data_IF_740589633616
#
_entry.id   IF_740589633616
#
_cell.length_a   1.000
_cell.length_b   1.000
_cell.length_c   1.000
_cell.angle_alpha   90.00
_cell.angle_beta   90.00
_cell.angle_gamma   90.00
#
_symmetry.space_group_name_H-M   'P 1'
#
loop_
_entity.id
_entity.type
_entity.pdbx_description
1 polymer ?
2 non-polymer ?
3 non-polymer ?
4 non-polymer ?
5 water ?
#
# COMPACT_ATOMS: atom_id res chain seq x y z
N UNK A 15 -26.44 1.33 21.44
CA UNK A 15 -25.73 0.97 20.20
C UNK A 15 -25.59 -0.54 20.02
N UNK A 16 -25.50 -0.99 18.78
CA UNK A 16 -25.22 -2.41 18.51
C UNK A 16 -23.76 -2.70 18.81
N UNK A 17 -23.49 -3.89 19.32
CA UNK A 17 -22.16 -4.25 19.81
C UNK A 17 -21.64 -5.47 19.03
N UNK A 18 -20.31 -5.52 18.89
CA UNK A 18 -19.63 -6.64 18.24
C UNK A 18 -18.43 -7.02 19.08
N UNK A 19 -18.26 -8.32 19.34
CA UNK A 19 -17.15 -8.88 20.12
C UNK A 19 -16.74 -8.05 21.33
N UNK A 21 -17.53 -4.90 21.90
CA UNK A 21 -17.25 -3.47 21.84
C UNK A 21 -18.36 -2.73 21.10
N UNK A 22 -18.49 -1.43 21.37
CA UNK A 22 -19.46 -0.62 20.65
C UNK A 22 -19.09 -0.59 19.18
N UNK A 23 -20.09 -0.81 18.32
CA UNK A 23 -19.95 -0.64 16.88
C UNK A 23 -21.18 0.16 16.45
N UNK A 24 -21.09 1.47 16.61
CA UNK A 24 -22.26 2.35 16.70
C UNK A 24 -22.52 3.02 15.36
N UNK A 25 -23.12 2.27 14.45
CA UNK A 25 -23.32 2.72 13.08
C UNK A 25 -24.78 2.88 12.72
N UNK A 26 -25.70 2.58 13.63
CA UNK A 26 -27.11 2.56 13.29
C UNK A 26 -27.71 3.94 13.22
N UNK A 27 -28.94 4.02 12.70
CA UNK A 27 -29.77 2.91 12.21
C UNK A 27 -29.62 2.62 10.72
N UNK A 28 -28.84 3.42 10.00
CA UNK A 28 -28.69 3.19 8.56
C UNK A 28 -28.07 1.84 8.28
N UNK A 29 -27.14 1.40 9.13
CA UNK A 29 -26.34 0.22 8.87
C UNK A 29 -26.66 -0.81 9.95
N UNK A 30 -27.11 -1.99 9.53
CA UNK A 30 -27.62 -3.02 10.44
C UNK A 30 -27.08 -4.38 10.04
N UNK A 31 -27.38 -5.39 10.87
CA UNK A 31 -27.01 -6.78 10.62
C UNK A 31 -25.50 -6.92 10.42
N UNK A 32 -24.78 -6.64 11.50
CA UNK A 32 -23.33 -6.53 11.43
C UNK A 32 -22.66 -7.89 11.56
N UNK A 33 -21.57 -8.07 10.83
CA UNK A 33 -20.75 -9.28 10.92
C UNK A 33 -19.28 -8.88 10.95
N UNK A 34 -18.52 -9.50 11.86
CA UNK A 34 -17.10 -9.24 11.97
C UNK A 34 -16.36 -9.72 10.73
N UNK A 35 -15.45 -8.90 10.22
CA UNK A 35 -14.61 -9.30 9.10
C UNK A 35 -13.16 -9.39 9.58
N UNK A 36 -12.49 -8.25 9.64
CA UNK A 36 -11.08 -8.20 9.95
C UNK A 36 -10.71 -7.00 10.80
N UNK A 37 -9.53 -6.41 10.57
CA UNK A 37 -9.08 -5.33 11.42
C UNK A 37 -8.36 -4.24 10.62
N UNK A 38 -8.69 -3.00 10.94
CA UNK A 38 -7.89 -1.86 10.53
C UNK A 38 -6.79 -1.61 11.53
N UNK A 39 -6.27 -0.38 11.51
CA UNK A 39 -5.16 -0.06 12.41
C UNK A 39 -5.66 0.30 13.80
N UNK A 40 -6.76 1.05 13.90
CA UNK A 40 -7.25 1.52 15.18
C UNK A 40 -8.64 0.99 15.48
N UNK A 41 -8.96 -0.18 14.97
CA UNK A 41 -10.27 -0.76 15.22
C UNK A 41 -10.57 -1.88 14.25
N UNK A 42 -11.74 -2.47 14.47
CA UNK A 42 -12.22 -3.64 13.78
C UNK A 42 -13.01 -3.25 12.52
N UNK A 43 -13.05 -4.17 11.56
CA UNK A 43 -13.80 -4.00 10.32
C UNK A 43 -14.99 -4.95 10.36
N UNK A 44 -16.16 -4.43 10.02
CA UNK A 44 -17.37 -5.21 10.00
C UNK A 44 -18.04 -5.05 8.65
N UNK A 45 -18.80 -6.05 8.23
CA UNK A 45 -19.74 -5.83 7.13
C UNK A 45 -21.09 -5.49 7.72
N UNK A 46 -21.90 -4.77 6.93
CA UNK A 46 -23.18 -4.28 7.42
C UNK A 46 -24.11 -4.07 6.23
N UNK A 47 -25.41 -4.07 6.51
CA UNK A 47 -26.40 -3.78 5.47
C UNK A 47 -26.73 -2.30 5.49
N UNK A 48 -26.58 -1.66 4.32
CA UNK A 48 -26.88 -0.24 4.12
C UNK A 48 -28.35 -0.13 3.74
N UNK A 49 -29.19 0.20 4.72
CA UNK A 49 -30.63 0.27 4.48
C UNK A 49 -31.02 1.37 3.50
N UNK A 50 -30.13 2.30 3.18
CA UNK A 50 -30.50 3.33 2.21
C UNK A 50 -30.20 2.88 0.78
N UNK A 51 -28.97 2.44 0.53
CA UNK A 51 -28.56 1.99 -0.79
C UNK A 51 -28.91 0.52 -1.04
N UNK A 52 -29.40 -0.19 -0.03
CA UNK A 52 -29.85 -1.58 -0.15
C UNK A 52 -28.73 -2.48 -0.66
N UNK A 53 -27.54 -2.31 -0.11
CA UNK A 53 -26.40 -3.17 -0.41
C UNK A 53 -25.64 -3.36 0.89
N UNK A 54 -24.94 -4.48 1.01
CA UNK A 54 -24.03 -4.64 2.15
C UNK A 54 -22.73 -3.88 1.86
N UNK A 55 -22.11 -3.40 2.95
CA UNK A 55 -20.94 -2.51 2.89
C UNK A 55 -19.92 -2.98 3.90
N UNK A 56 -18.69 -2.47 3.78
CA UNK A 56 -17.68 -2.64 4.82
C UNK A 56 -17.58 -1.38 5.67
N UNK A 57 -17.38 -1.56 6.98
CA UNK A 57 -17.25 -0.43 7.90
C UNK A 57 -16.04 -0.64 8.80
N UNK A 58 -15.15 0.34 8.83
CA UNK A 58 -13.93 0.33 9.63
C UNK A 58 -14.12 1.26 10.82
N UNK A 59 -13.94 0.73 12.04
CA UNK A 59 -14.02 1.54 13.25
C UNK A 59 -12.63 2.06 13.59
N UNK A 60 -12.55 3.35 13.92
CA UNK A 60 -11.29 4.03 14.21
C UNK A 60 -11.45 4.75 15.54
N UNK A 61 -10.50 4.54 16.46
CA UNK A 61 -10.47 5.26 17.73
C UNK A 61 -9.10 5.89 17.88
N UNK A 62 -8.86 7.06 17.29
CA UNK A 62 -7.48 7.57 17.19
C UNK A 62 -7.15 8.75 18.10
N UNK A 63 -8.11 9.25 18.89
CA UNK A 63 -7.93 10.63 19.35
C UNK A 63 -7.04 10.76 20.58
N UNK A 64 -6.67 9.66 21.24
CA UNK A 64 -5.75 9.76 22.37
C UNK A 64 -4.31 9.99 21.93
N UNK A 65 -3.98 9.74 20.67
CA UNK A 65 -2.60 9.76 20.20
C UNK A 65 -2.45 10.57 18.93
N UNK A 66 -1.49 11.50 18.93
CA UNK A 66 -1.19 12.30 17.74
C UNK A 66 -0.96 11.42 16.52
N UNK A 67 -0.09 10.42 16.62
CA UNK A 67 0.27 9.63 15.45
C UNK A 67 -0.95 8.91 14.88
N UNK A 68 -1.87 8.48 15.74
CA UNK A 68 -3.08 7.82 15.25
C UNK A 68 -3.95 8.84 14.53
N UNK A 69 -4.02 10.04 15.11
CA UNK A 69 -4.81 11.12 14.53
C UNK A 69 -4.24 11.51 13.19
N UNK A 70 -2.91 11.50 13.07
CA UNK A 70 -2.27 11.86 11.82
C UNK A 70 -2.66 10.88 10.72
N UNK A 71 -2.56 9.58 11.02
CA UNK A 71 -2.84 8.55 10.02
C UNK A 71 -4.29 8.58 9.59
N UNK A 72 -5.19 8.83 10.54
CA UNK A 72 -6.62 8.91 10.23
C UNK A 72 -6.91 10.11 9.35
N UNK A 73 -6.39 11.28 9.72
CA UNK A 73 -6.62 12.48 8.94
C UNK A 73 -6.00 12.36 7.55
N UNK A 74 -4.81 11.77 7.46
CA UNK A 74 -4.17 11.65 6.17
C UNK A 74 -5.03 10.87 5.20
N UNK A 75 -5.53 9.71 5.66
CA UNK A 75 -6.33 8.87 4.77
C UNK A 75 -7.60 9.59 4.34
N UNK A 76 -8.27 10.26 5.28
CA UNK A 76 -9.51 10.93 4.94
C UNK A 76 -9.27 12.04 3.93
N UNK A 77 -8.22 12.84 4.16
CA UNK A 77 -7.93 13.93 3.23
C UNK A 77 -7.66 13.40 1.82
N UNK A 78 -6.88 12.32 1.72
CA UNK A 78 -6.53 11.76 0.42
C UNK A 78 -7.77 11.19 -0.27
N UNK A 79 -8.51 10.34 0.44
CA UNK A 79 -9.60 9.60 -0.20
C UNK A 79 -10.79 10.48 -0.52
N UNK A 80 -10.97 11.60 0.18
CA UNK A 80 -12.05 12.49 -0.21
C UNK A 80 -11.72 13.25 -1.49
N UNK A 81 -10.47 13.25 -1.92
CA UNK A 81 -10.12 13.82 -3.22
C UNK A 81 -10.03 12.77 -4.32
N UNK A 82 -9.50 11.59 -4.01
CA UNK A 82 -9.28 10.55 -5.01
C UNK A 82 -10.61 9.95 -5.49
N UNK A 83 -10.68 9.68 -6.78
CA UNK A 83 -11.75 8.85 -7.34
C UNK A 83 -11.14 7.95 -8.41
N UNK A 84 -11.12 6.64 -8.19
CA UNK A 84 -10.52 5.74 -9.15
C UNK A 84 -11.08 4.34 -8.95
N UNK A 85 -11.29 3.62 -10.05
CA UNK A 85 -11.87 2.27 -9.99
C UNK A 85 -11.03 1.30 -9.16
N UNK A 86 -9.70 1.47 -9.12
CA UNK A 86 -8.84 0.54 -8.39
C UNK A 86 -8.40 1.07 -7.04
N UNK A 87 -9.13 2.03 -6.48
CA UNK A 87 -8.88 2.56 -5.15
C UNK A 87 -10.20 2.51 -4.40
N UNK A 88 -10.21 1.87 -3.23
CA UNK A 88 -11.49 1.79 -2.54
C UNK A 88 -11.74 3.12 -1.85
N UNK A 89 -12.87 3.74 -2.19
CA UNK A 89 -13.16 5.08 -1.72
C UNK A 89 -13.89 5.11 -0.39
N UNK A 90 -14.21 6.32 0.06
CA UNK A 90 -15.01 6.51 1.25
C UNK A 90 -16.45 6.80 0.82
N UNK A 91 -17.39 5.94 1.23
CA UNK A 91 -18.80 6.13 0.89
C UNK A 91 -19.52 7.03 1.89
N UNK A 92 -19.07 6.97 3.14
CA UNK A 92 -19.77 7.62 4.25
C UNK A 92 -18.79 7.65 5.41
N UNK A 93 -18.97 8.63 6.29
CA UNK A 93 -18.21 8.69 7.54
C UNK A 93 -19.20 8.96 8.64
N UNK A 94 -19.15 8.14 9.68
CA UNK A 94 -20.07 8.20 10.82
C UNK A 94 -19.29 8.69 12.03
N UNK A 95 -19.83 9.72 12.69
CA UNK A 95 -19.27 10.16 13.96
C UNK A 95 -20.32 11.02 14.66
N UNK A 96 -20.04 11.32 15.93
CA UNK A 96 -20.97 12.12 16.72
C UNK A 96 -21.11 13.53 16.15
N UNK A 97 -22.18 14.25 16.51
CA UNK A 97 -22.42 15.57 15.91
C UNK A 97 -21.54 16.67 16.46
N UNK A 98 -20.87 16.45 17.58
CA UNK A 98 -20.03 17.49 18.19
C UNK A 98 -18.67 16.92 18.50
N UNK A 99 -17.67 17.80 18.55
CA UNK A 99 -16.32 17.36 18.91
C UNK A 99 -16.33 16.76 20.32
N UNK A 100 -17.10 17.37 21.23
CA UNK A 100 -17.16 16.89 22.61
C UNK A 100 -17.60 15.43 22.66
N UNK A 101 -18.58 15.07 21.85
CA UNK A 101 -19.16 13.73 21.87
C UNK A 101 -18.43 12.76 20.95
N UNK A 102 -17.55 13.26 20.09
CA UNK A 102 -16.87 12.42 19.10
C UNK A 102 -15.78 11.59 19.76
N UNK A 103 -15.93 10.27 19.76
CA UNK A 103 -14.91 9.41 20.31
C UNK A 103 -14.37 8.43 19.29
N UNK A 104 -15.25 7.84 18.50
CA UNK A 104 -14.89 6.94 17.43
C UNK A 104 -15.31 7.55 16.10
N UNK A 105 -14.66 7.11 15.04
CA UNK A 105 -15.02 7.48 13.67
C UNK A 105 -15.17 6.18 12.89
N UNK A 106 -16.23 6.07 12.10
CA UNK A 106 -16.47 4.89 11.28
C UNK A 106 -16.42 5.25 9.81
N UNK A 107 -15.63 4.53 9.03
CA UNK A 107 -15.49 4.80 7.61
C UNK A 107 -16.19 3.69 6.86
N UNK A 108 -17.14 4.05 6.00
CA UNK A 108 -17.95 3.10 5.24
C UNK A 108 -17.39 3.02 3.83
N UNK A 109 -17.15 1.80 3.36
CA UNK A 109 -16.52 1.56 2.05
C UNK A 109 -17.22 0.39 1.37
N UNK A 110 -16.96 0.22 0.07
CA UNK A 110 -17.52 -0.91 -0.68
C UNK A 110 -17.17 -2.23 0.00
N UNK A 111 -18.12 -3.17 -0.01
CA UNK A 111 -17.86 -4.50 0.54
C UNK A 111 -17.22 -5.35 -0.54
N UNK A 112 -15.96 -5.79 -0.30
CA UNK A 112 -15.33 -6.66 -1.29
C UNK A 112 -15.47 -8.10 -0.77
N UNK A 113 -14.96 -9.08 -1.53
CA UNK A 113 -15.09 -10.49 -1.14
C UNK A 113 -13.95 -10.94 -0.25
N UNK A 114 -12.72 -10.53 -0.56
CA UNK A 114 -11.55 -11.03 0.15
C UNK A 114 -10.42 -10.04 -0.05
N UNK A 115 -9.29 -10.31 0.59
CA UNK A 115 -8.06 -9.59 0.32
C UNK A 115 -7.02 -10.58 -0.21
N UNK A 116 -5.99 -10.04 -0.86
CA UNK A 116 -5.03 -10.90 -1.54
C UNK A 116 -4.20 -11.72 -0.56
N UNK A 117 -4.00 -11.22 0.67
CA UNK A 117 -3.31 -12.02 1.68
C UNK A 117 -4.08 -13.29 1.95
N UNK A 118 -5.37 -13.17 2.23
CA UNK A 118 -6.17 -14.34 2.53
C UNK A 118 -6.24 -15.25 1.31
N UNK A 119 -6.40 -14.66 0.13
CA UNK A 119 -6.54 -15.45 -1.09
C UNK A 119 -5.30 -16.30 -1.32
N UNK A 120 -4.11 -15.71 -1.17
CA UNK A 120 -2.87 -16.43 -1.44
C UNK A 120 -2.59 -17.51 -0.40
N UNK A 121 -3.28 -17.50 0.75
CA UNK A 121 -3.09 -18.56 1.74
C UNK A 121 -3.56 -19.91 1.23
N UNK A 122 -4.55 -19.94 0.31
CA UNK A 122 -5.12 -21.22 -0.12
C UNK A 122 -5.32 -21.36 -1.63
N UNK A 123 -5.21 -20.30 -2.43
CA UNK A 123 -5.58 -20.36 -3.84
C UNK A 123 -4.36 -20.10 -4.72
N UNK A 124 -4.10 -21.02 -5.64
CA UNK A 124 -3.12 -20.77 -6.69
C UNK A 124 -3.73 -19.92 -7.79
N UNK A 125 -3.00 -18.88 -8.20
CA UNK A 125 -3.50 -17.98 -9.22
C UNK A 125 -3.08 -18.48 -10.59
N UNK A 126 -4.00 -18.44 -11.55
CA UNK A 126 -3.64 -18.68 -12.93
C UNK A 126 -2.82 -17.51 -13.45
N UNK A 127 -2.09 -17.75 -14.55
CA UNK A 127 -1.33 -16.64 -15.12
C UNK A 127 -2.24 -15.49 -15.52
N UNK A 128 -3.46 -15.81 -16.02
CA UNK A 128 -4.39 -14.75 -16.38
C UNK A 128 -4.80 -13.94 -15.16
N UNK A 129 -4.97 -14.59 -14.00
CA UNK A 129 -5.30 -13.84 -12.78
C UNK A 129 -4.14 -12.96 -12.35
N UNK A 130 -2.92 -13.50 -12.36
CA UNK A 130 -1.75 -12.71 -11.98
C UNK A 130 -1.67 -11.47 -12.87
N UNK A 131 -1.85 -11.67 -14.17
CA UNK A 131 -1.76 -10.57 -15.13
C UNK A 131 -2.80 -9.50 -14.83
N UNK A 132 -4.06 -9.92 -14.67
CA UNK A 132 -5.13 -8.96 -14.42
C UNK A 132 -4.97 -8.27 -13.06
N UNK A 133 -4.57 -9.02 -12.02
CA UNK A 133 -4.33 -8.40 -10.72
C UNK A 133 -3.24 -7.36 -10.81
N UNK A 134 -2.11 -7.74 -11.45
CA UNK A 134 -0.98 -6.81 -11.54
C UNK A 134 -1.37 -5.58 -12.35
N UNK A 135 -2.11 -5.78 -13.44
CA UNK A 135 -2.56 -4.64 -14.23
C UNK A 135 -3.34 -3.67 -13.37
N UNK A 136 -4.28 -4.19 -12.58
CA UNK A 136 -5.12 -3.30 -11.77
C UNK A 136 -4.33 -2.61 -10.67
N UNK A 137 -3.39 -3.32 -10.01
CA UNK A 137 -2.52 -2.67 -9.03
C UNK A 137 -1.81 -1.48 -9.66
N UNK A 138 -1.18 -1.71 -10.82
CA UNK A 138 -0.43 -0.65 -11.47
C UNK A 138 -1.32 0.47 -11.98
N UNK A 139 -2.54 0.13 -12.43
CA UNK A 139 -3.45 1.17 -12.91
C UNK A 139 -3.85 2.10 -11.76
N UNK A 140 -4.19 1.52 -10.61
CA UNK A 140 -4.44 2.37 -9.45
C UNK A 140 -3.20 3.13 -9.01
N UNK A 141 -2.04 2.46 -9.00
CA UNK A 141 -0.81 3.13 -8.60
C UNK A 141 -0.47 4.30 -9.54
N UNK A 142 -0.76 4.15 -10.84
CA UNK A 142 -0.52 5.27 -11.76
C UNK A 142 -1.29 6.50 -11.31
N UNK A 143 -2.54 6.32 -10.93
CA UNK A 143 -3.35 7.43 -10.44
C UNK A 143 -2.77 8.03 -9.17
N UNK A 144 -2.44 7.18 -8.19
CA UNK A 144 -1.85 7.65 -6.93
C UNK A 144 -0.61 8.49 -7.22
N UNK A 145 0.34 7.92 -7.98
CA UNK A 145 1.57 8.63 -8.26
C UNK A 145 1.35 9.89 -9.06
N UNK A 146 0.34 9.91 -9.93
CA UNK A 146 0.05 11.13 -10.68
C UNK A 146 -0.48 12.24 -9.77
N UNK A 147 -0.99 11.90 -8.60
CA UNK A 147 -1.39 12.89 -7.61
C UNK A 147 -0.21 13.32 -6.75
N UNK A 148 1.00 12.89 -7.08
CA UNK A 148 2.19 13.20 -6.30
C UNK A 148 2.13 12.55 -4.91
N UNK A 149 1.40 11.43 -4.79
CA UNK A 149 1.24 10.72 -3.54
C UNK A 149 1.94 9.36 -3.64
N UNK A 150 2.50 8.93 -2.51
CA UNK A 150 3.08 7.60 -2.31
C UNK A 150 2.20 6.83 -1.35
N UNK A 151 1.84 5.60 -1.72
CA UNK A 151 1.04 4.80 -0.80
C UNK A 151 1.85 4.38 0.42
N UNK A 152 3.04 3.82 0.20
CA UNK A 152 4.03 3.50 1.23
C UNK A 152 3.66 2.31 2.10
N UNK A 153 2.61 1.55 1.77
CA UNK A 153 2.39 0.30 2.52
C UNK A 153 1.67 -0.71 1.65
N UNK A 154 2.07 -0.83 0.39
CA UNK A 154 1.44 -1.81 -0.49
C UNK A 154 1.87 -3.20 -0.07
N UNK A 155 0.91 -4.10 0.05
CA UNK A 155 1.13 -5.48 0.46
C UNK A 155 -0.17 -6.23 0.20
N UNK A 156 -0.14 -7.56 0.21
CA UNK A 156 -1.35 -8.30 -0.19
C UNK A 156 -2.58 -7.98 0.66
N UNK A 157 -2.41 -7.77 1.96
CA UNK A 157 -3.60 -7.51 2.77
C UNK A 157 -4.22 -6.15 2.49
N UNK A 158 -3.55 -5.26 1.74
CA UNK A 158 -4.13 -3.99 1.36
C UNK A 158 -4.69 -4.00 -0.06
N UNK A 159 -4.81 -5.18 -0.66
CA UNK A 159 -5.38 -5.34 -1.99
C UNK A 159 -6.65 -6.16 -1.85
N UNK A 160 -7.78 -5.55 -2.15
CA UNK A 160 -9.09 -6.18 -1.97
C UNK A 160 -9.62 -6.64 -3.31
N UNK A 161 -10.30 -7.80 -3.31
CA UNK A 161 -10.87 -8.40 -4.53
C UNK A 161 -12.35 -8.62 -4.33
N UNK A 162 -13.15 -8.37 -5.38
CA UNK A 162 -14.56 -8.76 -5.31
C UNK A 162 -14.72 -10.12 -6.00
N UNK A 163 -15.98 -10.58 -6.16
CA UNK A 163 -16.19 -11.96 -6.62
C UNK A 163 -15.86 -12.14 -8.09
N UNK A 164 -15.70 -11.05 -8.83
CA UNK A 164 -15.30 -11.11 -10.23
C UNK A 164 -13.87 -10.61 -10.43
N UNK A 165 -13.12 -10.58 -9.33
CA UNK A 165 -11.68 -10.36 -9.32
C UNK A 165 -11.28 -8.93 -9.72
N UNK A 166 -12.23 -8.02 -9.58
CA UNK A 166 -11.86 -6.59 -9.61
C UNK A 166 -11.11 -6.26 -8.34
N UNK A 167 -10.07 -5.43 -8.47
CA UNK A 167 -9.14 -5.15 -7.39
C UNK A 167 -9.17 -3.69 -6.99
N UNK A 168 -9.09 -3.44 -5.68
CA UNK A 168 -9.02 -2.09 -5.14
C UNK A 168 -7.94 -2.01 -4.07
N UNK A 169 -7.23 -0.89 -4.07
CA UNK A 169 -6.15 -0.63 -3.11
C UNK A 169 -6.75 0.01 -1.85
N UNK A 170 -6.42 -0.55 -0.69
CA UNK A 170 -6.91 -0.09 0.60
C UNK A 170 -5.78 0.55 1.42
N UNK A 171 -6.20 1.34 2.40
CA UNK A 171 -5.40 1.99 3.46
C UNK A 171 -4.43 3.06 2.96
N UNK A 172 -4.85 4.32 3.05
CA UNK A 172 -3.98 5.43 2.73
C UNK A 172 -3.49 6.15 3.98
N UNK A 173 -3.52 5.46 5.13
CA UNK A 173 -3.06 6.06 6.37
C UNK A 173 -1.56 6.26 6.47
N UNK A 174 -0.78 5.54 5.66
CA UNK A 174 0.67 5.65 5.68
C UNK A 174 1.22 6.49 4.54
N UNK A 175 0.33 7.04 3.71
CA UNK A 175 0.72 7.74 2.51
C UNK A 175 1.42 9.05 2.83
N UNK A 176 2.19 9.54 1.86
CA UNK A 176 2.87 10.83 1.95
C UNK A 176 2.89 11.48 0.57
N UNK A 177 3.07 12.79 0.55
CA UNK A 177 3.37 13.49 -0.70
C UNK A 177 4.82 13.22 -1.07
N UNK A 178 5.08 12.87 -2.32
CA UNK A 178 6.42 12.55 -2.76
C UNK A 178 7.34 13.75 -2.55
N UNK A 179 8.60 13.48 -2.18
CA UNK A 179 9.56 14.55 -1.92
C UNK A 179 10.96 14.02 -2.24
N UNK A 180 11.25 13.81 -3.53
CA UNK A 180 12.53 13.16 -3.88
C UNK A 180 13.74 13.99 -3.47
N UNK A 181 13.62 15.32 -3.47
CA UNK A 181 14.77 16.15 -3.14
C UNK A 181 15.19 16.02 -1.68
N UNK A 182 14.31 15.51 -0.80
CA UNK A 182 14.65 15.36 0.61
C UNK A 182 14.59 13.91 1.05
N UNK A 183 14.94 12.99 0.15
CA UNK A 183 14.80 11.57 0.45
C UNK A 183 16.00 10.96 1.16
N UNK A 184 17.14 11.63 1.16
CA UNK A 184 18.34 10.98 1.64
C UNK A 184 18.46 11.07 3.15
N UNK A 185 18.94 9.98 3.73
CA UNK A 185 19.15 9.87 5.17
C UNK A 185 20.25 8.85 5.41
N UNK A 186 20.48 8.53 6.67
CA UNK A 186 21.55 7.63 7.05
C UNK A 186 21.14 6.16 7.09
N UNK A 187 22.06 5.36 7.59
CA UNK A 187 22.03 3.90 7.52
C UNK A 187 21.29 3.31 8.72
N UNK A 188 20.36 2.38 8.43
CA UNK A 188 19.63 1.60 9.43
C UNK A 188 18.76 2.48 10.33
N UNK A 189 18.16 3.51 9.73
CA UNK A 189 17.21 4.36 10.42
C UNK A 189 15.82 3.76 10.34
N UNK A 190 15.07 3.88 11.43
CA UNK A 190 13.78 3.21 11.58
C UNK A 190 12.81 3.66 10.50
N UNK A 191 11.80 2.83 10.27
CA UNK A 191 10.87 3.01 9.17
C UNK A 191 9.54 2.36 9.50
N UNK A 192 8.48 2.83 8.85
CA UNK A 192 7.12 2.50 9.25
C UNK A 192 6.55 1.32 8.45
N UNK A 193 6.81 1.22 7.13
CA UNK A 193 6.09 0.35 6.16
C UNK A 193 6.43 -1.14 6.32
N UNK A 194 5.80 -2.07 5.55
CA UNK A 194 5.82 -3.41 6.14
C UNK A 194 7.03 -4.22 5.66
N UNK A 195 7.69 -4.89 6.61
CA UNK A 195 9.05 -5.41 6.40
C UNK A 195 9.23 -6.14 5.08
N UNK A 196 8.40 -7.17 4.83
CA UNK A 196 8.65 -8.01 3.66
C UNK A 196 8.55 -7.25 2.34
N UNK A 197 7.89 -6.08 2.33
CA UNK A 197 7.61 -5.31 1.12
C UNK A 197 8.46 -4.05 1.05
N UNK A 198 9.50 -3.98 1.87
CA UNK A 198 10.29 -2.77 2.07
C UNK A 198 11.52 -2.79 1.15
N UNK A 199 11.71 -1.72 0.38
CA UNK A 199 12.81 -1.65 -0.59
C UNK A 199 14.17 -1.62 0.12
N UNK A 200 15.24 -2.09 -0.56
CA UNK A 200 16.53 -2.18 0.12
C UNK A 200 17.02 -0.81 0.55
N UNK A 201 16.70 0.24 -0.21
CA UNK A 201 17.25 1.55 0.15
C UNK A 201 16.68 2.10 1.45
N UNK A 202 15.53 1.60 1.90
CA UNK A 202 14.99 2.05 3.19
C UNK A 202 15.99 1.78 4.31
N UNK A 203 16.68 0.64 4.25
CA UNK A 203 17.68 0.24 5.23
C UNK A 203 19.02 0.93 5.02
N UNK A 204 19.23 1.55 3.85
CA UNK A 204 20.54 2.05 3.47
C UNK A 204 20.61 3.57 3.54
N UNK A 205 19.70 4.27 2.85
CA UNK A 205 19.88 5.72 2.74
C UNK A 205 18.61 6.47 2.34
N UNK A 206 17.41 5.89 2.48
CA UNK A 206 16.19 6.50 1.96
C UNK A 206 15.12 6.63 3.03
N UNK A 207 14.47 7.80 3.06
CA UNK A 207 13.30 8.05 3.90
C UNK A 207 12.01 7.50 3.30
N UNK A 208 12.05 6.92 2.11
CA UNK A 208 10.82 6.43 1.52
C UNK A 208 9.94 7.52 0.97
N UNK A 209 10.53 8.59 0.43
CA UNK A 209 9.81 9.73 -0.11
C UNK A 209 9.80 9.77 -1.63
N UNK A 210 10.16 8.67 -2.30
CA UNK A 210 10.09 8.66 -3.76
C UNK A 210 9.18 7.52 -4.23
N UNK A 211 8.65 7.70 -5.44
CA UNK A 211 7.71 6.75 -6.02
C UNK A 211 8.30 5.35 -6.14
N UNK A 212 9.61 5.24 -6.29
CA UNK A 212 10.23 3.93 -6.45
C UNK A 212 9.99 3.01 -5.26
N UNK A 213 9.66 3.56 -4.08
CA UNK A 213 9.36 2.72 -2.93
C UNK A 213 8.14 1.84 -3.21
N UNK A 214 7.14 2.41 -3.87
CA UNK A 214 5.92 1.64 -4.13
C UNK A 214 6.16 0.60 -5.20
N UNK A 215 7.01 0.89 -6.19
CA UNK A 215 7.22 -0.09 -7.25
C UNK A 215 7.91 -1.33 -6.68
N UNK A 216 8.84 -1.15 -5.76
CA UNK A 216 9.46 -2.30 -5.09
C UNK A 216 8.40 -3.18 -4.44
N UNK A 217 7.48 -2.56 -3.69
CA UNK A 217 6.45 -3.34 -3.04
C UNK A 217 5.63 -4.12 -4.07
N UNK A 218 5.29 -3.48 -5.20
CA UNK A 218 4.51 -4.19 -6.23
C UNK A 218 5.29 -5.38 -6.76
N UNK A 219 6.60 -5.22 -6.96
CA UNK A 219 7.42 -6.34 -7.37
C UNK A 219 7.36 -7.48 -6.38
N UNK A 220 7.40 -7.15 -5.07
CA UNK A 220 7.29 -8.19 -4.05
C UNK A 220 5.95 -8.91 -4.14
N UNK A 221 4.90 -8.15 -4.42
CA UNK A 221 3.56 -8.73 -4.53
C UNK A 221 3.46 -9.63 -5.76
N UNK A 222 4.05 -9.19 -6.88
CA UNK A 222 4.06 -10.03 -8.07
C UNK A 222 4.75 -11.36 -7.80
N UNK A 223 5.93 -11.31 -7.16
CA UNK A 223 6.63 -12.55 -6.85
C UNK A 223 5.78 -13.46 -5.97
N UNK A 224 5.08 -12.87 -5.00
CA UNK A 224 4.24 -13.63 -4.11
C UNK A 224 3.05 -14.23 -4.84
N UNK A 225 2.50 -13.52 -5.85
CA UNK A 225 1.42 -14.12 -6.63
C UNK A 225 1.92 -15.29 -7.47
N UNK A 226 3.19 -15.29 -7.85
CA UNK A 226 3.72 -16.37 -8.68
C UNK A 226 3.89 -17.68 -7.90
N UNK A 227 4.13 -17.60 -6.59
CA UNK A 227 4.50 -18.76 -5.81
C UNK A 227 3.72 -18.96 -4.53
N UNK A 228 2.87 -18.02 -4.13
CA UNK A 228 2.10 -18.06 -2.88
C UNK A 228 2.99 -17.99 -1.64
N UNK A 229 4.23 -17.52 -1.76
CA UNK A 229 5.09 -17.33 -0.60
C UNK A 229 5.79 -15.98 -0.75
N UNK A 230 6.03 -15.27 0.35
CA UNK A 230 6.79 -14.02 0.25
C UNK A 230 8.20 -14.28 -0.28
N UNK A 231 8.65 -13.41 -1.19
CA UNK A 231 9.95 -13.63 -1.82
C UNK A 231 11.09 -13.25 -0.88
N UNK A 232 10.89 -12.26 0.01
CA UNK A 232 11.94 -11.78 0.91
C UNK A 232 11.42 -11.81 2.35
N UNK A 233 11.34 -13.00 2.97
CA UNK A 233 10.67 -13.09 4.28
C UNK A 233 11.62 -12.84 5.46
N UNK A 234 12.11 -11.60 5.56
CA UNK A 234 12.97 -11.25 6.67
C UNK A 234 12.32 -11.59 7.99
N UNK A 235 13.08 -12.10 8.95
CA UNK A 235 12.47 -12.49 10.21
C UNK A 235 12.44 -11.35 11.22
N UNK A 236 13.05 -10.22 10.89
CA UNK A 236 13.08 -9.03 11.71
C UNK A 236 13.73 -7.94 10.85
N UNK A 237 13.67 -6.69 11.36
CA UNK A 237 14.09 -5.52 10.57
C UNK A 237 15.44 -5.73 9.89
N UNK A 238 16.43 -6.19 10.66
CA UNK A 238 17.79 -6.29 10.13
C UNK A 238 17.95 -7.47 9.17
N UNK A 239 17.12 -8.49 9.28
CA UNK A 239 17.20 -9.64 8.40
C UNK A 239 16.75 -9.33 6.97
N UNK A 240 15.95 -8.28 6.78
CA UNK A 240 15.30 -8.07 5.48
C UNK A 240 16.33 -7.91 4.36
N UNK A 241 17.39 -7.14 4.60
CA UNK A 241 18.36 -6.91 3.55
C UNK A 241 19.11 -8.21 3.22
N UNK A 242 19.28 -9.11 4.21
CA UNK A 242 19.90 -10.42 3.92
C UNK A 242 19.13 -11.17 2.85
N UNK A 243 17.81 -11.14 2.94
CA UNK A 243 16.99 -11.87 1.99
C UNK A 243 17.04 -11.20 0.61
N UNK A 244 17.02 -9.86 0.57
CA UNK A 244 17.01 -9.17 -0.71
C UNK A 244 18.31 -9.43 -1.45
N UNK A 245 19.45 -9.26 -0.76
CA UNK A 245 20.75 -9.47 -1.39
C UNK A 245 21.01 -10.95 -1.69
N UNK A 246 20.38 -11.85 -0.95
CA UNK A 246 20.54 -13.26 -1.20
C UNK A 246 19.99 -13.69 -2.53
N UNK A 247 19.02 -12.95 -3.06
CA UNK A 247 18.42 -13.24 -4.34
C UNK A 247 18.96 -12.32 -5.43
N UNK A 248 19.06 -11.01 -5.16
CA UNK A 248 19.57 -10.12 -6.20
C UNK A 248 21.07 -10.27 -6.40
N UNK A 249 21.78 -10.74 -5.38
CA UNK A 249 23.22 -10.79 -5.41
C UNK A 249 23.83 -9.43 -5.07
N UNK A 250 25.15 -9.39 -5.13
CA UNK A 250 25.89 -8.18 -4.75
C UNK A 250 25.58 -7.03 -5.71
N UNK A 251 25.39 -5.81 -5.20
CA UNK A 251 25.24 -4.65 -6.08
C UNK A 251 26.51 -4.36 -6.88
N UNK A 252 26.30 -3.85 -8.08
CA UNK A 252 27.39 -3.45 -8.96
C UNK A 252 28.14 -2.26 -8.39
N UNK A 253 29.36 -2.07 -8.89
CA UNK A 253 30.11 -0.87 -8.55
C UNK A 253 29.31 0.39 -8.83
N UNK A 254 28.66 0.47 -9.99
CA UNK A 254 27.91 1.68 -10.32
C UNK A 254 26.80 1.91 -9.30
N UNK A 255 26.10 0.86 -8.92
CA UNK A 255 25.02 1.04 -7.97
C UNK A 255 25.54 1.40 -6.59
N UNK A 256 26.71 0.87 -6.20
CA UNK A 256 27.32 1.30 -4.94
C UNK A 256 27.76 2.75 -5.00
N UNK A 257 28.31 3.18 -6.12
CA UNK A 257 28.76 4.56 -6.22
C UNK A 257 27.60 5.52 -6.08
N UNK A 258 26.38 5.04 -6.30
CA UNK A 258 25.19 5.86 -6.15
C UNK A 258 24.82 6.06 -4.69
N UNK A 259 25.38 5.22 -3.81
CA UNK A 259 25.17 5.33 -2.36
C UNK A 259 26.34 6.11 -1.77
N UNK A 260 26.14 7.39 -1.49
CA UNK A 260 27.26 8.22 -1.05
C UNK A 260 27.47 8.08 0.45
N UNK A 261 26.44 7.73 1.20
CA UNK A 261 26.59 7.56 2.64
C UNK A 261 27.58 6.44 2.97
N UNK A 262 28.62 6.77 3.75
CA UNK A 262 29.72 5.83 3.99
C UNK A 262 29.31 4.61 4.79
N UNK A 263 28.50 4.79 5.85
CA UNK A 263 28.12 3.62 6.64
C UNK A 263 27.37 2.61 5.79
N UNK A 264 26.45 3.07 4.95
CA UNK A 264 25.71 2.16 4.09
C UNK A 264 26.63 1.54 3.04
N UNK A 265 27.43 2.36 2.36
CA UNK A 265 28.29 1.81 1.31
C UNK A 265 29.31 0.85 1.87
N UNK A 266 29.91 1.19 3.02
CA UNK A 266 30.92 0.29 3.58
C UNK A 266 30.29 -0.98 4.13
N UNK A 267 29.04 -0.93 4.59
CA UNK A 267 28.40 -2.17 4.98
C UNK A 267 28.30 -3.11 3.78
N UNK A 268 27.83 -2.59 2.64
CA UNK A 268 27.71 -3.43 1.45
C UNK A 268 29.08 -3.91 0.96
N UNK A 269 30.09 -3.04 1.02
CA UNK A 269 31.43 -3.44 0.60
C UNK A 269 32.04 -4.51 1.50
N UNK A 270 31.58 -4.60 2.75
CA UNK A 270 32.10 -5.57 3.69
C UNK A 270 31.56 -6.98 3.46
N UNK A 271 30.55 -7.13 2.63
CA UNK A 271 29.91 -8.43 2.44
C UNK A 271 30.69 -9.28 1.43
N UNK A 272 30.68 -10.60 1.60
CA UNK A 272 31.25 -11.47 0.57
C UNK A 272 30.42 -11.34 -0.70
N UNK A 273 31.04 -11.65 -1.83
CA UNK A 273 30.29 -11.67 -3.07
C UNK A 273 29.12 -12.65 -3.01
N UNK A 274 27.97 -12.22 -3.53
CA UNK A 274 26.77 -13.06 -3.63
C UNK A 274 26.31 -13.06 -5.07
N UNK A 275 26.02 -14.25 -5.60
CA UNK A 275 25.49 -14.40 -6.94
C UNK A 275 24.01 -14.09 -7.00
N UNK A 276 23.60 -13.54 -8.12
CA UNK A 276 22.19 -13.41 -8.42
C UNK A 276 21.56 -14.79 -8.62
N UNK A 277 20.37 -14.97 -8.06
CA UNK A 277 19.58 -16.19 -8.28
C UNK A 277 18.65 -15.91 -9.45
N UNK A 278 18.74 -16.66 -10.55
CA UNK A 278 17.87 -16.37 -11.71
C UNK A 278 16.40 -16.51 -11.36
N UNK A 279 15.60 -15.58 -11.86
CA UNK A 279 14.17 -15.61 -11.57
C UNK A 279 13.53 -16.90 -12.07
N UNK A 280 13.98 -17.43 -13.20
CA UNK A 280 13.34 -18.63 -13.71
C UNK A 280 13.72 -19.87 -12.92
N UNK A 281 14.75 -19.80 -12.07
CA UNK A 281 14.98 -20.92 -11.15
C UNK A 281 14.11 -20.82 -9.91
N UNK A 282 13.86 -19.59 -9.45
CA UNK A 282 12.91 -19.38 -8.35
C UNK A 282 11.47 -19.66 -8.78
N UNK A 283 11.14 -19.33 -10.03
CA UNK A 283 9.76 -19.41 -10.54
C UNK A 283 9.77 -20.17 -11.86
N UNK A 284 10.00 -21.49 -11.81
CA UNK A 284 10.13 -22.27 -13.05
C UNK A 284 8.85 -22.36 -13.86
N UNK A 285 7.68 -22.10 -13.28
CA UNK A 285 6.44 -22.20 -14.04
C UNK A 285 5.91 -20.83 -14.47
N UNK A 286 6.64 -19.76 -14.18
CA UNK A 286 6.17 -18.42 -14.49
C UNK A 286 6.32 -18.07 -15.96
N UNK A 287 5.43 -17.19 -16.42
CA UNK A 287 5.50 -16.60 -17.75
C UNK A 287 6.80 -15.78 -17.86
N UNK A 288 7.58 -16.02 -18.92
CA UNK A 288 8.86 -15.31 -19.06
C UNK A 288 8.67 -13.79 -19.11
N UNK A 289 7.56 -13.31 -19.69
CA UNK A 289 7.31 -11.88 -19.68
C UNK A 289 7.06 -11.36 -18.27
N UNK A 290 6.37 -12.17 -17.45
CA UNK A 290 6.15 -11.77 -16.06
C UNK A 290 7.48 -11.64 -15.32
N UNK A 291 8.43 -12.55 -15.58
CA UNK A 291 9.70 -12.49 -14.88
C UNK A 291 10.55 -11.32 -15.35
N UNK A 292 10.40 -10.95 -16.62
CA UNK A 292 11.13 -9.78 -17.11
C UNK A 292 10.66 -8.52 -16.41
N UNK A 293 9.34 -8.40 -16.24
CA UNK A 293 8.80 -7.25 -15.53
C UNK A 293 9.17 -7.32 -14.04
N UNK A 294 9.11 -8.52 -13.44
CA UNK A 294 9.50 -8.71 -12.05
C UNK A 294 10.93 -8.20 -11.83
N UNK A 295 11.84 -8.55 -12.74
CA UNK A 295 13.22 -8.13 -12.61
C UNK A 295 13.33 -6.61 -12.61
N UNK A 296 12.51 -5.94 -13.44
CA UNK A 296 12.58 -4.49 -13.58
C UNK A 296 11.99 -3.78 -12.37
N UNK A 297 11.02 -4.40 -11.70
CA UNK A 297 10.45 -3.83 -10.48
C UNK A 297 11.36 -4.07 -9.28
N UNK A 298 12.02 -5.21 -9.24
CA UNK A 298 12.92 -5.55 -8.14
C UNK A 298 14.38 -5.25 -8.49
N UNK A 299 14.59 -4.07 -9.01
CA UNK A 299 15.92 -3.58 -9.33
C UNK A 299 16.48 -2.88 -8.09
N UNK A 300 17.74 -3.22 -7.74
CA UNK A 300 18.34 -2.70 -6.52
C UNK A 300 18.41 -1.18 -6.50
N UNK A 301 18.89 -0.59 -7.58
CA UNK A 301 19.08 0.85 -7.67
C UNK A 301 17.74 1.51 -7.92
N UNK A 302 17.24 2.34 -7.00
CA UNK A 302 15.89 2.91 -7.19
C UNK A 302 15.79 3.84 -8.38
N UNK A 303 16.90 4.46 -8.82
CA UNK A 303 16.85 5.28 -10.04
C UNK A 303 16.77 4.46 -11.31
N UNK A 304 17.19 3.20 -11.30
CA UNK A 304 17.07 2.34 -12.47
C UNK A 304 15.78 1.54 -12.45
N UNK A 305 15.08 1.53 -11.32
CA UNK A 305 13.87 0.76 -11.18
C UNK A 305 12.77 1.29 -12.11
N UNK A 306 11.99 0.38 -12.69
CA UNK A 306 10.93 0.77 -13.61
C UNK A 306 9.90 1.65 -12.91
N UNK A 307 9.35 2.64 -13.65
CA UNK A 307 8.30 3.51 -13.12
C UNK A 307 6.94 2.98 -13.53
N UNK A 308 5.89 3.47 -12.87
CA UNK A 308 4.57 2.85 -13.04
C UNK A 308 4.08 2.91 -14.49
N UNK A 309 4.31 4.04 -15.20
CA UNK A 309 3.82 4.10 -16.58
C UNK A 309 4.61 3.17 -17.51
N UNK A 310 5.90 2.97 -17.25
CA UNK A 310 6.66 1.97 -18.01
C UNK A 310 6.16 0.56 -17.74
N UNK A 311 5.84 0.27 -16.47
CA UNK A 311 5.36 -1.05 -16.10
C UNK A 311 4.04 -1.38 -16.82
N UNK A 312 3.13 -0.42 -16.88
CA UNK A 312 1.87 -0.63 -17.58
C UNK A 312 2.08 -0.98 -19.05
N UNK A 313 3.13 -0.43 -19.67
CA UNK A 313 3.42 -0.61 -21.09
C UNK A 313 4.27 -1.84 -21.37
N UNK A 314 4.58 -2.60 -20.34
CA UNK A 314 5.42 -3.77 -20.51
C UNK A 314 4.68 -4.87 -21.26
N UNK A 315 5.36 -5.65 -22.11
CA UNK A 315 4.69 -6.71 -22.88
C UNK A 315 3.83 -7.65 -22.04
N UNK A 316 4.18 -7.89 -20.78
CA UNK A 316 3.37 -8.82 -19.98
C UNK A 316 1.93 -8.34 -19.89
N UNK A 317 1.71 -7.02 -19.91
CA UNK A 317 0.40 -6.44 -19.68
C UNK A 317 -0.30 -6.02 -20.97
N UNK A 318 0.19 -6.49 -22.12
CA UNK A 318 -0.26 -5.96 -23.40
C UNK A 318 -1.75 -6.20 -23.66
N UNK A 319 -2.32 -7.28 -23.09
CA UNK A 319 -3.75 -7.52 -23.29
C UNK A 319 -4.62 -6.46 -22.62
N UNK A 320 -4.09 -5.72 -21.63
CA UNK A 320 -4.88 -4.76 -20.88
C UNK A 320 -4.47 -3.32 -21.13
N UNK A 321 -3.24 -3.09 -21.53
CA UNK A 321 -2.69 -1.75 -21.62
C UNK A 321 -3.50 -0.84 -22.53
N UNK A 322 -3.90 0.30 -21.98
CA UNK A 322 -4.63 1.31 -22.71
C UNK A 322 -4.49 2.64 -21.98
N UNK A 323 -3.50 3.47 -22.34
CA UNK A 323 -3.24 4.69 -21.57
C UNK A 323 -4.44 5.62 -21.49
N UNK A 324 -5.31 5.63 -22.50
CA UNK A 324 -6.50 6.47 -22.44
C UNK A 324 -7.51 5.99 -21.42
N UNK A 325 -7.40 4.73 -20.98
CA UNK A 325 -8.28 4.17 -19.94
C UNK A 325 -7.52 3.95 -18.64
N UNK A 326 -6.43 4.69 -18.44
CA UNK A 326 -5.60 4.62 -17.23
C UNK A 326 -5.50 6.05 -16.72
N UNK A 327 -6.54 6.53 -16.04
CA UNK A 327 -6.66 7.96 -15.75
C UNK A 327 -5.68 8.43 -14.67
N UNK A 328 -5.45 9.74 -14.69
CA UNK A 328 -4.61 10.40 -13.72
C UNK A 328 -5.45 11.38 -12.92
N UNK A 329 -4.85 11.87 -11.84
CA UNK A 329 -5.54 12.74 -10.89
C UNK A 329 -5.74 14.14 -11.44
N UNK A 330 -6.92 14.72 -11.17
CA UNK A 330 -7.23 16.07 -11.62
C UNK A 330 -6.45 17.11 -10.81
N UNK A 331 -6.28 16.86 -9.51
CA UNK A 331 -5.76 17.85 -8.56
C UNK A 331 -4.69 17.19 -7.70
N UNK A 332 -3.47 17.06 -8.21
CA UNK A 332 -2.37 16.52 -7.40
C UNK A 332 -2.18 17.28 -6.10
N UNK A 333 -1.66 16.58 -5.09
CA UNK A 333 -1.35 17.19 -3.81
C UNK A 333 -0.01 17.92 -3.92
N UNK A 334 0.02 19.18 -3.50
CA UNK A 334 1.24 19.96 -3.68
C UNK A 334 2.21 19.82 -2.51
N UNK A 335 1.72 19.75 -1.28
CA UNK A 335 2.61 19.67 -0.11
C UNK A 335 2.13 18.61 0.88
N UNK A 343 -0.70 19.39 17.64
CA UNK A 343 -1.20 18.59 18.76
C UNK A 343 -2.49 17.85 18.41
N UNK A 344 -2.78 16.76 19.12
CA UNK A 344 -3.95 15.95 18.77
C UNK A 344 -5.23 16.77 18.86
N UNK A 345 -5.29 17.75 19.77
CA UNK A 345 -6.50 18.57 19.91
C UNK A 345 -6.83 19.25 18.60
N UNK A 346 -5.85 19.85 17.95
CA UNK A 346 -6.12 20.44 16.65
C UNK A 346 -6.35 19.36 15.60
N UNK A 347 -5.75 18.17 15.76
CA UNK A 347 -5.98 17.09 14.81
C UNK A 347 -7.37 16.52 14.94
N UNK A 348 -7.85 16.39 16.18
CA UNK A 348 -9.25 16.00 16.38
C UNK A 348 -10.18 17.00 15.73
N UNK A 349 -9.93 18.28 15.96
CA UNK A 349 -10.69 19.34 15.31
C UNK A 349 -10.60 19.20 13.80
N UNK A 350 -9.41 18.87 13.27
CA UNK A 350 -9.29 18.76 11.82
C UNK A 350 -10.04 17.55 11.29
N UNK A 351 -10.02 16.43 12.02
CA UNK A 351 -10.79 15.26 11.60
C UNK A 351 -12.28 15.57 11.65
N UNK A 352 -12.72 16.24 12.72
CA UNK A 352 -14.12 16.64 12.80
C UNK A 352 -14.51 17.50 11.60
N UNK A 353 -13.66 18.48 11.25
CA UNK A 353 -13.98 19.36 10.15
C UNK A 353 -13.98 18.62 8.82
N UNK A 354 -13.02 17.71 8.62
CA UNK A 354 -12.89 17.03 7.33
C UNK A 354 -14.02 16.04 7.08
N UNK A 355 -14.70 15.60 8.13
CA UNK A 355 -15.79 14.62 8.01
C UNK A 355 -17.17 15.28 8.04
N UNK A 356 -17.22 16.61 8.09
CA UNK A 356 -18.50 17.30 8.25
C UNK A 356 -19.44 17.08 7.08
N UNK A 357 -18.91 16.82 5.87
CA UNK A 357 -19.76 16.75 4.69
C UNK A 357 -20.73 15.57 4.75
N UNK A 358 -20.50 14.61 5.63
CA UNK A 358 -21.30 13.40 5.68
C UNK A 358 -22.40 13.47 6.73
N UNK A 359 -22.49 14.56 7.46
CA UNK A 359 -23.52 14.67 8.47
C UNK A 359 -24.88 14.86 7.81
N UNK A 360 -25.91 14.16 8.29
CA UNK A 360 -27.23 14.25 7.63
C UNK A 360 -27.68 15.68 7.34
N UNK A 361 -27.58 16.56 8.33
CA UNK A 361 -27.90 17.95 8.09
C UNK A 361 -26.66 18.81 7.94
N UNK A 362 -25.64 18.25 7.28
CA UNK A 362 -24.37 18.96 7.09
C UNK A 362 -24.60 20.32 6.43
N UNK A 363 -25.09 20.31 5.20
CA UNK A 363 -25.31 21.53 4.42
C UNK A 363 -26.06 21.22 3.13
X LIG B 1 9.94 -4.38 11.34
X LIG B 1 10.62 -4.22 12.62
X LIG B 1 9.48 -3.05 10.91
X LIG B 1 8.73 -5.20 11.44
X LIG B 1 10.87 -4.98 10.40
X LIG C 1 14.14 4.58 -16.10
X LIG C 1 13.12 5.57 -15.76
X LIG C 1 13.95 3.45 -15.21
X LIG C 1 14.01 4.09 -17.47
X LIG C 1 15.47 5.13 -15.86
X LIG D 1 -10.29 13.07 -10.33
X LIG D 1 -8.86 12.97 -9.93
X LIG D 1 -10.83 11.46 -10.97
X LIG D 1 -11.32 13.16 -8.82
X LIG E 1 2.98 9.92 -12.53
X LIG E 1 3.96 9.47 -11.52
X LIG E 1 3.93 10.14 -14.05
X LIG E 1 1.93 8.46 -12.87
X LIG F 1 -12.41 -1.29 5.31
X LIG F 1 -11.33 -1.79 4.36
X LIG F 1 -9.92 -1.52 4.88
X LIG F 1 -8.76 -1.92 3.99
X LIG F 1 -7.20 -2.46 5.96
X LIG F 1 -6.45 -3.79 5.97
X LIG F 1 -7.26 -4.83 5.21
X LIG F 1 -8.63 -5.03 5.88
X LIG F 1 -9.59 -5.69 4.94
X LIG F 1 -10.99 -5.73 5.44
X LIG F 1 -11.96 -6.14 4.35
X LIG F 1 -12.20 -7.50 4.18
X LIG F 1 -13.09 -7.97 3.21
X LIG F 1 -13.76 -7.08 2.41
X LIG F 1 -13.55 -5.72 2.57
X LIG F 1 -12.65 -5.22 3.54
X LIG F 1 -12.49 -3.73 3.54
X LIG F 1 -7.41 -1.76 4.65
X LIG F 1 -7.62 -2.01 7.01
X LIG F 1 -6.23 -4.28 7.28
X LIG F 1 -6.58 -6.09 5.20
X LIG F 1 -13.29 -9.32 3.06
X LIG F 1 -14.25 -4.89 1.77
X LIG F 1 -13.17 -3.01 2.87
X LIG F 1 -11.45 -3.25 4.24
#
# INVERSE_FOLDING_TARGET
HHHHHHMAAAAAAGPEMVRGQVFDVGPRYTNLSYIGEGAYGMVCSAYDNLNKVRVAIKKISPFEHQTYCQRTLREIKILLRFRHENIIGINDIIRAPTIEQMKDVYIVQDLMETDLYKLLKTQHLSNDHICYFLYQILRGLKYIHSANVLHRDLKPSNLLLNTTCDLKICDFGLARVADPDHDHTGFLTEYVATRWYRAPEIMLNSKGYTKSIDIWSVGCILAEMLSNRPIFPGKHYLDQLNHILGILGSPSQEDLNCIINLKARNYLLSLPHKNKVPWNRLFPNADSKALDLLDKMLTFNPHKRIEVEQALAHPYLEQYYDPSDEPIAEAPFKFDMELDDLPKEKLKELIFEETARFQPGYRS
SO4 S O1 O2 O3 O4
SO4 S O1 O2 O3 O4
DMS S O C1 C2
DMS S O C1 C2
WMI C1 C2 C3 C4 C6 C7 C8 C9 C10 C11 C12 C13 C14 C15 C16 C17 C18 C5 O1 O2 O3 O4 O5 O6 O7
#
